data_IF_121019544405
#
_entry.id   IF_121019544405
#
_cell.length_a   1.000
_cell.length_b   1.000
_cell.length_c   1.000
_cell.angle_alpha   90.00
_cell.angle_beta   90.00
_cell.angle_gamma   90.00
#
_symmetry.space_group_name_H-M   'P 1'
#
loop_
_entity.id
_entity.type
_entity.pdbx_description
1 polymer ?
#
# COMPACT_ATOMS: atom_id res chain seq x y z
N UNK A 1 75.18 27.51 -3.58
CA UNK A 1 75.38 28.19 -2.40
C UNK A 1 74.36 26.85 -1.41
N UNK A 2 74.86 25.88 -1.14
CA UNK A 2 75.53 24.85 -0.18
C UNK A 2 74.55 25.03 1.30
N UNK A 3 74.00 24.02 1.51
CA UNK A 3 74.25 22.68 2.22
C UNK A 3 74.29 23.09 3.78
N UNK A 4 73.74 22.26 4.97
CA UNK A 4 73.16 20.69 4.77
C UNK A 4 71.75 20.62 5.99
N UNK A 5 71.10 19.49 5.35
CA UNK A 5 70.34 18.38 6.05
C UNK A 5 71.42 18.20 7.10
N UNK A 6 70.65 17.13 8.20
CA UNK A 6 71.24 16.20 8.56
C UNK A 6 69.77 15.68 9.79
N UNK A 7 70.02 14.04 9.81
CA UNK A 7 68.92 13.15 10.30
C UNK A 7 69.09 12.51 11.72
N UNK A 8 67.13 12.02 11.75
CA UNK A 8 67.24 11.03 13.03
C UNK A 8 65.95 11.21 13.60
N UNK A 9 65.35 9.66 13.65
CA UNK A 9 65.87 8.44 14.11
C UNK A 9 64.55 7.68 13.42
N UNK A 10 65.45 6.29 13.24
CA UNK A 10 64.05 5.29 12.80
C UNK A 10 63.89 4.68 14.35
N UNK A 11 63.03 3.94 14.54
CA UNK A 11 62.64 2.89 15.52
C UNK A 11 61.56 2.18 15.31
N UNK A 12 62.19 0.72 14.66
CA UNK A 12 61.62 -0.27 14.54
C UNK A 12 61.27 -0.88 15.82
N UNK A 13 60.08 -2.05 15.86
CA UNK A 13 59.78 -3.00 17.00
C UNK A 13 58.94 -2.48 18.17
N UNK A 14 57.70 -3.17 18.28
CA UNK A 14 57.57 -4.59 18.58
C UNK A 14 56.00 -4.90 18.24
N UNK A 15 55.80 -6.55 18.08
CA UNK A 15 54.54 -7.21 18.15
C UNK A 15 54.33 -7.53 19.50
N UNK A 16 53.24 -7.53 19.19
CA UNK A 16 52.10 -8.13 20.50
C UNK A 16 50.89 -8.85 20.75
N UNK A 17 51.04 -9.89 19.90
CA UNK A 17 49.81 -11.10 20.14
C UNK A 17 49.50 -11.14 21.34
N UNK A 18 47.85 -10.97 21.93
CA UNK A 18 47.81 -11.50 22.98
C UNK A 18 46.28 -12.36 22.55
N UNK A 19 46.49 -13.65 22.36
CA UNK A 19 45.51 -14.52 22.72
C UNK A 19 44.96 -14.71 23.88
N UNK A 20 43.45 -14.75 24.35
CA UNK A 20 43.01 -15.92 25.24
C UNK A 20 42.02 -16.87 24.88
N UNK A 21 42.46 -18.25 24.79
CA UNK A 21 41.75 -19.15 24.68
C UNK A 21 40.56 -18.95 25.96
N UNK A 22 39.40 -19.47 26.64
CA UNK A 22 38.71 -19.97 27.14
C UNK A 22 38.02 -20.90 26.65
N UNK A 23 38.60 -21.96 27.00
CA UNK A 23 37.96 -23.81 27.11
C UNK A 23 36.43 -23.83 27.65
N UNK A 24 35.92 -24.50 27.42
CA UNK A 24 34.22 -25.45 27.41
C UNK A 24 34.18 -25.72 28.09
N UNK A 25 32.84 -25.04 28.89
CA UNK A 25 31.44 -26.80 29.39
C UNK A 25 30.34 -26.19 28.64
N UNK A 26 29.56 -27.19 27.58
CA UNK A 26 29.48 -28.79 27.64
C UNK A 26 28.24 -28.45 28.63
N UNK A 27 27.02 -28.43 27.54
CA UNK A 27 25.69 -28.98 27.76
C UNK A 27 24.67 -29.22 26.53
N UNK A 28 25.11 -30.45 25.41
CA UNK A 28 24.10 -30.90 24.97
C UNK A 28 22.89 -30.58 25.62
N UNK A 29 22.02 -30.32 24.53
CA UNK A 29 20.74 -30.09 25.03
C UNK A 29 20.00 -31.85 24.58
N UNK A 30 18.80 -32.25 25.55
CA UNK A 30 18.38 -33.99 25.16
C UNK A 30 17.38 -33.40 23.33
N UNK A 31 17.95 -34.27 22.41
CA UNK A 31 16.85 -34.48 21.58
C UNK A 31 15.50 -35.17 21.70
N UNK A 32 14.47 -34.63 22.18
CA UNK A 32 13.36 -35.46 22.05
C UNK A 32 12.45 -35.41 20.96
N UNK A 33 12.58 -36.72 20.99
CA UNK A 33 12.16 -37.09 19.66
C UNK A 33 10.58 -36.63 19.58
N UNK A 34 10.24 -36.26 18.15
CA UNK A 34 8.97 -35.99 17.39
C UNK A 34 8.05 -36.79 18.00
N UNK A 35 7.24 -36.65 18.93
CA UNK A 35 6.06 -37.44 19.08
C UNK A 35 5.03 -36.94 17.85
N UNK A 36 4.93 -37.90 17.64
CA UNK A 36 3.54 -37.95 16.00
C UNK A 36 2.37 -37.46 16.67
N UNK A 37 2.12 -35.85 16.76
CA UNK A 37 0.89 -35.81 16.73
C UNK A 37 -0.29 -35.90 15.60
N UNK A 38 -1.13 -36.76 15.88
CA UNK A 38 -2.19 -37.09 15.04
C UNK A 38 -2.95 -35.90 14.37
N UNK A 39 -3.33 -36.12 13.08
CA UNK A 39 -3.83 -35.06 12.20
C UNK A 39 -5.34 -34.27 13.11
N UNK A 40 -5.31 -33.13 13.20
CA UNK A 40 -6.28 -32.28 13.65
C UNK A 40 -7.48 -32.84 12.46
N UNK A 41 -8.71 -32.78 12.53
CA UNK A 41 -9.83 -32.83 11.78
C UNK A 41 -9.75 -31.49 11.08
N UNK A 42 -9.54 -31.47 9.49
CA UNK A 42 -10.11 -30.44 9.12
C UNK A 42 -10.98 -29.33 9.28
N UNK A 43 -10.99 -28.11 9.25
CA UNK A 43 -12.15 -27.19 9.36
C UNK A 43 -13.50 -27.53 7.69
N UNK A 44 -14.58 -28.57 8.18
CA UNK A 44 -15.67 -28.66 7.00
C UNK A 44 -15.81 -26.92 6.21
N UNK A 45 -14.90 -27.75 4.96
CA UNK A 45 -15.41 -26.69 3.85
C UNK A 45 -16.56 -26.12 3.53
N UNK A 46 -17.31 -25.13 4.08
CA UNK A 46 -18.51 -24.55 3.55
C UNK A 46 -18.51 -24.68 2.20
N UNK A 47 -19.16 -25.13 1.84
CA UNK A 47 -19.64 -25.44 0.00
C UNK A 47 -20.25 -24.15 0.41
N UNK A 48 -19.94 -23.21 -0.24
CA UNK A 48 -20.68 -22.14 -0.90
C UNK A 48 -21.89 -23.00 -1.56
N UNK A 49 -22.88 -22.67 -0.92
CA UNK A 49 -24.19 -22.93 -1.68
C UNK A 49 -24.14 -21.66 -2.64
N UNK A 50 -24.14 -22.10 -3.84
CA UNK A 50 -24.14 -21.31 -5.14
C UNK A 50 -25.40 -21.64 -5.79
N UNK A 51 -26.39 -21.76 -5.05
CA UNK A 51 -27.63 -22.54 -5.92
C UNK A 51 -29.08 -21.22 -4.55
N UNK A 52 -28.86 -20.09 -4.32
CA UNK A 52 -30.63 -19.49 -5.01
C UNK A 52 -29.78 -17.82 -4.48
N UNK A 53 -29.67 -17.40 -5.69
CA UNK A 53 -29.89 -15.97 -5.61
C UNK A 53 -30.72 -15.37 -7.36
N UNK A 54 -31.72 -15.95 -7.38
CA UNK A 54 -32.54 -15.89 -8.44
C UNK A 54 -33.20 -14.40 -8.51
N UNK A 55 -32.12 -13.13 -8.74
CA UNK A 55 -32.70 -11.70 -8.74
C UNK A 55 -31.50 -10.92 -9.23
N UNK A 56 -31.97 -10.23 -10.45
CA UNK A 56 -30.71 -9.38 -11.02
C UNK A 56 -30.10 -8.48 -9.71
N UNK A 57 -29.13 -8.92 -9.68
CA UNK A 57 -28.99 -7.83 -8.77
C UNK A 57 -28.34 -6.33 -9.11
N UNK A 58 -29.08 -5.17 -8.91
CA UNK A 58 -28.43 -4.15 -9.42
C UNK A 58 -27.34 -3.86 -8.86
N UNK A 59 -26.62 -4.71 -8.30
CA UNK A 59 -25.11 -4.02 -7.78
C UNK A 59 -24.29 -4.89 -8.06
N UNK A 60 -23.24 -4.06 -8.84
CA UNK A 60 -22.46 -4.74 -9.31
C UNK A 60 -20.45 -4.40 -8.52
N UNK A 61 -20.12 -5.53 -8.19
CA UNK A 61 -18.87 -5.47 -7.26
C UNK A 61 -17.27 -5.57 -8.15
N UNK A 62 -16.70 -4.02 -7.90
CA UNK A 62 -15.42 -4.48 -8.99
C UNK A 62 -14.61 -4.23 -8.28
N UNK A 63 -13.36 -5.36 -8.39
CA UNK A 63 -12.13 -5.07 -7.17
C UNK A 63 -11.25 -4.45 -8.08
N UNK A 64 -10.13 -3.95 -7.39
CA UNK A 64 -9.30 -3.15 -7.73
C UNK A 64 -8.08 -4.34 -8.63
N UNK A 65 -7.49 -3.57 -9.73
CA UNK A 65 -6.82 -4.85 -10.62
C UNK A 65 -5.99 -5.18 -10.02
N UNK A 66 -4.94 -5.20 -9.19
CA UNK A 66 -3.83 -5.97 -8.16
C UNK A 66 -2.75 -4.98 -9.41
N UNK A 67 -1.54 -5.95 -8.88
CA UNK A 67 -0.26 -6.23 -9.91
C UNK A 67 -0.05 -4.73 -10.58
N UNK A 68 0.47 -4.83 -12.08
CA UNK A 68 1.42 -3.63 -12.47
C UNK A 68 1.01 -2.26 -13.04
N UNK A 69 -0.38 -2.29 -12.76
CA UNK A 69 -1.38 -0.87 -13.18
C UNK A 69 -1.55 -0.42 -12.12
N UNK A 70 -0.95 -0.14 -10.92
CA UNK A 70 -0.84 -0.04 -9.44
C UNK A 70 -0.31 -0.15 -8.44
N UNK A 71 -0.23 0.61 -7.47
CA UNK A 71 0.82 0.48 -5.91
C UNK A 71 1.43 1.99 -5.43
N UNK A 72 2.21 2.29 -4.87
CA UNK A 72 2.31 3.08 -4.07
C UNK A 72 3.81 3.95 -5.32
N UNK A 73 3.70 5.30 -4.89
CA UNK A 73 4.69 6.40 -5.43
C UNK A 73 5.14 7.14 -4.10
N UNK A 74 6.53 7.13 -3.59
CA UNK A 74 6.81 8.48 -2.94
C UNK A 74 7.35 9.87 -3.35
N UNK A 75 7.06 10.73 -2.82
CA UNK A 75 7.80 12.26 -3.37
C UNK A 75 8.73 12.03 -3.36
N UNK A 76 9.78 12.86 -4.33
CA UNK A 76 11.29 13.17 -4.08
C UNK A 76 12.20 12.44 -5.02
N UNK A 77 11.59 10.77 -4.48
CA UNK A 77 12.27 10.04 -5.52
C UNK A 77 12.22 9.15 -6.63
N UNK A 78 12.43 8.75 -8.20
CA UNK A 78 11.89 7.68 -8.98
C UNK A 78 11.61 6.49 -8.23
N UNK A 79 10.99 6.76 -7.35
CA UNK A 79 10.52 4.70 -6.67
C UNK A 79 8.97 4.51 -7.22
N UNK A 80 9.07 3.37 -6.87
CA UNK A 80 7.69 2.56 -7.08
C UNK A 80 7.69 0.99 -6.24
N UNK A 81 6.30 1.16 -5.61
CA UNK A 81 6.13 -0.37 -5.33
C UNK A 81 4.96 -0.57 -4.99
N UNK A 82 4.73 -1.83 -4.68
CA UNK A 82 3.46 -2.48 -5.56
C UNK A 82 2.42 -2.73 -4.06
N UNK A 83 2.81 -2.47 -2.60
CA UNK A 83 2.38 -2.29 -1.93
C UNK A 83 1.34 -1.07 -1.86
N UNK A 84 -0.09 -1.15 -1.28
CA UNK A 84 -0.81 -0.08 -1.09
C UNK A 84 -0.97 0.34 0.01
N UNK A 85 0.13 1.51 0.28
CA UNK A 85 -0.22 2.67 2.24
C UNK A 85 0.43 3.92 1.43
N UNK A 86 0.13 4.72 1.96
CA UNK A 86 0.02 6.39 1.90
C UNK A 86 0.91 6.50 3.52
N UNK A 87 1.21 7.71 3.59
CA UNK A 87 1.84 8.43 4.66
C UNK A 87 2.91 8.49 4.65
N UNK A 88 4.00 8.87 6.00
CA UNK A 88 5.59 9.67 5.64
C UNK A 88 6.50 8.85 6.60
N UNK A 89 7.51 8.76 6.82
CA UNK A 89 8.63 8.41 7.68
C UNK A 89 8.69 6.94 8.15
N UNK A 90 8.37 6.12 6.49
CA UNK A 90 8.18 4.94 6.42
C UNK A 90 8.85 3.75 7.53
N UNK A 91 10.87 4.51 7.12
CA UNK A 91 11.76 3.79 8.20
C UNK A 91 12.65 4.77 8.13
N UNK A 92 13.71 4.74 8.86
CA UNK A 92 14.92 5.75 9.42
C UNK A 92 15.43 6.00 8.17
N UNK A 93 15.40 5.63 6.90
CA UNK A 93 15.92 6.04 5.77
C UNK A 93 14.91 7.06 5.17
N UNK A 94 13.72 6.92 5.20
CA UNK A 94 12.78 7.83 4.08
C UNK A 94 13.04 8.49 4.83
N UNK A 95 12.50 9.92 2.92
CA UNK A 95 13.33 10.97 3.19
C UNK A 95 11.84 11.62 3.96
N UNK A 96 12.34 12.75 5.25
CA UNK A 96 11.24 13.40 6.11
C UNK A 96 10.47 14.19 4.99
N UNK A 97 9.27 14.03 5.52
CA UNK A 97 8.60 15.13 4.25
C UNK A 97 8.10 14.69 3.23
N UNK A 98 8.68 13.76 3.24
CA UNK A 98 8.25 13.64 1.18
C UNK A 98 7.00 12.43 1.14
N UNK A 99 6.67 11.88 1.55
CA UNK A 99 5.21 11.06 2.23
C UNK A 99 5.30 10.22 0.35
N UNK A 100 4.15 9.04 1.09
CA UNK A 100 3.79 7.96 -0.30
C UNK A 100 1.93 8.29 -0.58
N UNK A 101 1.87 7.89 -1.80
CA UNK A 101 0.40 8.13 -2.30
C UNK A 101 0.62 6.91 -2.91
N UNK A 102 -1.19 5.91 -2.90
CA UNK A 102 -1.71 4.95 -3.32
C UNK A 102 -2.26 5.37 -4.67
N UNK A 103 -2.05 4.55 -5.98
CA UNK A 103 -2.83 4.39 -7.24
C UNK A 103 -3.41 2.92 -7.53
N UNK A 104 -4.94 3.11 -7.87
CA UNK A 104 -5.94 2.04 -7.99
C UNK A 104 -6.65 2.49 -9.41
N UNK A 105 -6.45 1.56 -10.13
CA UNK A 105 -7.49 1.02 -11.15
C UNK A 105 -8.04 -0.15 -11.22
N UNK A 106 -9.20 0.04 -11.56
CA UNK A 106 -10.39 -0.75 -11.48
C UNK A 106 -11.02 -0.71 -13.09
N UNK A 107 -11.30 -1.70 -13.65
CA UNK A 107 -11.86 -2.49 -14.79
C UNK A 107 -13.44 -2.24 -14.92
N UNK A 108 -13.57 -1.04 -15.78
CA UNK A 108 -15.29 -0.95 -15.50
C UNK A 108 -15.97 -2.35 -16.80
N UNK A 109 -15.55 -2.82 -17.30
CA UNK A 109 -15.76 -3.89 -18.58
C UNK A 109 -16.94 -4.89 -17.93
N UNK A 110 -17.34 -4.75 -16.54
CA UNK A 110 -17.91 -5.42 -15.94
C UNK A 110 -19.29 -4.57 -15.51
N UNK A 111 -18.85 -3.22 -15.89
CA UNK A 111 -20.27 -2.49 -15.57
C UNK A 111 -21.38 -2.48 -16.73
N UNK A 112 -23.15 -3.03 -16.42
CA UNK A 112 -23.64 -2.63 -17.22
C UNK A 112 -24.12 -1.70 -17.80
N UNK A 113 -24.50 -1.50 -19.44
CA UNK A 113 -24.57 -0.37 -20.29
C UNK A 113 -26.33 0.39 -19.72
N UNK A 114 -26.34 0.89 -18.31
CA UNK A 114 -27.47 1.28 -18.03
C UNK A 114 -27.40 2.69 -17.28
N UNK A 115 -28.06 3.16 -16.17
CA UNK A 115 -27.95 4.56 -16.03
C UNK A 115 -27.08 4.27 -14.16
N UNK A 116 -26.30 4.60 -14.11
CA UNK A 116 -25.84 4.62 -12.71
C UNK A 116 -26.06 5.15 -11.96
N UNK A 117 -26.62 4.64 -10.32
CA UNK A 117 -27.60 4.94 -9.33
C UNK A 117 -26.40 5.65 -8.47
N UNK A 118 -25.49 4.52 -8.02
CA UNK A 118 -24.61 4.93 -6.98
C UNK A 118 -23.20 4.13 -7.17
N UNK A 119 -22.48 5.05 -7.07
CA UNK A 119 -21.03 4.23 -6.53
C UNK A 119 -20.41 4.53 -5.90
N UNK A 120 -19.59 3.17 -4.97
CA UNK A 120 -18.60 3.62 -3.46
C UNK A 120 -17.15 3.08 -3.69
N UNK A 121 -16.50 3.54 -3.78
CA UNK A 121 -15.48 2.49 -3.34
C UNK A 121 -15.08 2.70 -1.42
N UNK A 122 -14.87 1.86 -1.54
CA UNK A 122 -14.83 1.02 0.02
C UNK A 122 -13.37 0.34 -0.03
N UNK A 123 -12.99 0.05 1.42
CA UNK A 123 -12.19 -1.18 1.66
C UNK A 123 -12.01 -1.40 3.27
N UNK A 124 -12.33 -2.49 3.44
CA UNK A 124 -12.11 -2.92 5.54
C UNK A 124 -10.63 -3.53 5.22
N UNK A 125 -9.98 -3.64 4.77
CA UNK A 125 -8.72 -4.20 4.78
C UNK A 125 -7.43 -3.32 5.47
N UNK A 126 -7.68 -2.36 6.19
CA UNK A 126 -6.64 -1.13 6.87
C UNK A 126 -6.19 -1.79 7.94
N UNK A 127 -4.94 -1.25 7.73
CA UNK A 127 -4.12 -1.20 9.00
C UNK A 127 -3.44 0.31 9.48
N UNK A 128 -3.45 0.64 10.20
CA UNK A 128 -2.74 2.52 10.39
C UNK A 128 -2.06 2.13 11.86
N UNK A 129 -0.35 2.98 11.15
CA UNK A 129 0.72 3.15 11.74
C UNK A 129 0.64 4.30 12.23
N UNK A 130 0.93 4.87 13.88
CA UNK A 130 0.70 6.16 14.09
C UNK A 130 -0.38 6.79 14.09
N UNK A 131 -0.53 8.17 13.80
CA UNK A 131 -1.53 9.20 13.80
C UNK A 131 -1.81 10.13 12.51
N UNK A 132 -1.87 9.21 11.20
CA UNK A 132 -1.81 9.54 9.91
C UNK A 132 -2.80 10.56 9.15
N UNK A 133 -3.67 10.63 9.98
CA UNK A 133 -5.36 10.90 9.80
C UNK A 133 -5.56 11.96 10.81
N UNK A 134 -4.60 12.58 12.06
CA UNK A 134 -4.67 13.47 12.55
C UNK A 134 -3.53 14.51 12.34
N UNK A 135 -2.27 13.97 12.15
CA UNK A 135 -1.28 14.56 11.68
C UNK A 135 -0.70 15.02 10.11
N UNK A 136 -1.28 14.28 9.52
CA UNK A 136 -1.09 14.55 7.72
C UNK A 136 -2.55 14.82 7.52
N UNK A 137 -3.40 14.96 8.02
CA UNK A 137 -4.63 14.62 7.54
C UNK A 137 -5.61 14.15 6.83
N UNK A 138 -7.02 14.69 6.35
CA UNK A 138 -7.99 13.52 5.29
C UNK A 138 -7.11 12.58 4.59
N UNK A 139 -7.61 11.30 4.35
CA UNK A 139 -7.20 10.07 3.50
C UNK A 139 -7.63 10.76 2.60
N UNK A 140 -7.65 10.87 1.32
CA UNK A 140 -8.31 11.49 -0.21
C UNK A 140 -8.37 10.57 -1.36
N UNK A 141 -9.50 10.56 -1.94
CA UNK A 141 -9.37 9.91 -3.08
C UNK A 141 -9.68 11.30 -4.23
N UNK A 142 -9.33 10.69 -5.28
CA UNK A 142 -8.68 12.02 -6.11
C UNK A 142 -8.85 11.41 -7.85
N UNK A 143 -9.78 11.53 -8.56
CA UNK A 143 -9.44 10.92 -10.08
C UNK A 143 -8.58 10.93 -11.02
N UNK A 144 -7.83 10.29 -11.27
CA UNK A 144 -6.63 10.61 -12.58
C UNK A 144 -6.58 9.32 -13.38
N UNK A 145 -6.04 9.54 -14.76
CA UNK A 145 -6.20 9.17 -15.43
C UNK A 145 -4.44 8.86 -16.07
N UNK A 146 -4.09 7.84 -15.96
CA UNK A 146 -2.46 6.96 -16.30
C UNK A 146 -2.66 5.76 -17.38
N UNK A 147 -1.87 5.74 -18.42
CA UNK A 147 -1.37 4.84 -18.85
C UNK A 147 -0.97 3.32 -18.66
N UNK A 148 0.28 3.55 -17.63
CA UNK A 148 0.82 3.08 -17.06
C UNK A 148 1.57 3.70 -15.31
N UNK A 149 1.42 2.55 -14.59
CA UNK A 149 2.00 2.61 -13.14
C UNK A 149 3.41 3.19 -13.36
N UNK A 150 3.95 3.91 -12.96
CA UNK A 150 5.32 4.87 -12.91
C UNK A 150 5.60 5.60 -12.06
N UNK A 151 6.74 5.74 -11.16
CA UNK A 151 7.05 6.59 -10.33
C UNK A 151 6.90 8.04 -10.33
N UNK A 152 6.20 8.31 -11.70
CA UNK A 152 6.05 9.59 -12.55
C UNK A 152 4.76 10.33 -12.42
N UNK A 153 4.01 9.34 -11.51
CA UNK A 153 2.87 9.69 -10.83
C UNK A 153 2.20 10.41 -9.93
N UNK A 154 3.65 11.01 -9.45
CA UNK A 154 3.62 11.80 -8.25
C UNK A 154 2.86 12.78 -8.49
N UNK A 155 3.39 13.47 -9.13
CA UNK A 155 3.32 14.87 -9.46
C UNK A 155 1.87 14.88 -10.56
N UNK A 156 1.51 14.13 -11.29
CA UNK A 156 0.07 13.98 -11.60
C UNK A 156 -0.81 14.93 -11.05
N UNK A 157 -1.47 15.58 -12.11
CA UNK A 157 -2.68 16.52 -11.18
C UNK A 157 -3.90 15.92 -11.87
N UNK A 158 -4.57 15.60 -10.78
CA UNK A 158 -5.99 15.42 -10.49
C UNK A 158 -7.06 15.53 -11.95
N UNK A 159 -7.46 14.67 -12.68
CA UNK A 159 -8.44 15.23 -13.55
C UNK A 159 -8.94 16.62 -13.40
N UNK A 160 -9.45 17.41 -14.09
CA UNK A 160 -10.48 18.62 -14.05
C UNK A 160 -11.87 18.19 -14.06
N UNK A 161 -12.09 18.79 -13.03
CA UNK A 161 -13.82 18.11 -12.50
C UNK A 161 -13.63 16.55 -11.78
N UNK A 162 -12.81 16.26 -12.01
CA UNK A 162 -12.84 14.74 -11.49
C UNK A 162 -13.22 14.42 -9.95
N UNK A 163 -13.40 13.41 -9.83
CA UNK A 163 -13.83 12.90 -7.83
C UNK A 163 -12.42 14.17 -7.44
N UNK A 164 -13.02 14.61 -6.18
CA UNK A 164 -12.05 14.55 -5.43
C UNK A 164 -12.88 14.50 -3.98
N UNK A 165 -12.92 13.26 -3.11
CA UNK A 165 -13.18 13.04 -1.78
C UNK A 165 -12.74 12.34 -1.20
N UNK A 166 -13.49 12.84 0.67
CA UNK A 166 -12.72 12.32 1.57
C UNK A 166 -13.07 10.77 2.22
N UNK A 167 -12.14 10.39 1.42
CA UNK A 167 -12.07 8.50 2.15
C UNK A 167 -12.14 8.24 3.47
N UNK A 168 -11.27 8.82 4.23
CA UNK A 168 -11.17 8.76 5.84
C UNK A 168 -11.21 9.90 6.29
N UNK A 169 -11.37 9.87 7.74
CA UNK A 169 -11.20 10.92 8.23
C UNK A 169 -10.65 10.73 9.81
N UNK A 170 -11.17 9.17 10.22
CA UNK A 170 -10.60 9.20 11.65
C UNK A 170 -10.34 7.46 10.97
N UNK A 171 -9.26 6.78 12.51
CA UNK A 171 -9.08 5.53 11.97
C UNK A 171 -9.72 4.61 12.21
N UNK A 172 -10.35 4.77 12.70
CA UNK A 172 -11.76 3.81 13.32
C UNK A 172 -12.65 3.66 11.62
N UNK A 173 -12.48 4.39 10.26
CA UNK A 173 -13.17 4.60 9.06
C UNK A 173 -14.22 5.33 9.44
N UNK A 174 -15.38 5.20 8.62
CA UNK A 174 -15.25 4.31 7.62
C UNK A 174 -14.12 4.87 6.71
N UNK A 175 -13.78 3.68 5.95
CA UNK A 175 -12.71 3.78 5.02
C UNK A 175 -13.94 3.88 3.38
N UNK A 176 -14.27 5.01 2.76
CA UNK A 176 -15.19 4.85 1.63
C UNK A 176 -15.86 6.13 1.20
N UNK A 177 -16.01 6.47 0.25
CA UNK A 177 -16.54 7.37 -0.67
C UNK A 177 -17.12 7.49 -1.65
N UNK A 178 -18.36 8.17 -2.31
CA UNK A 178 -19.56 8.14 -3.18
C UNK A 178 -18.54 8.97 -4.61
N UNK A 179 -18.70 8.09 -5.74
CA UNK A 179 -17.81 8.19 -6.91
C UNK A 179 -18.72 8.16 -8.22
N UNK A 180 -19.92 8.12 -7.86
CA UNK A 180 -20.85 7.86 -8.99
C UNK A 180 -20.59 8.83 -10.42
N UNK A 181 -20.29 10.26 -10.00
CA UNK A 181 -19.84 10.83 -11.09
C UNK A 181 -18.89 10.38 -11.84
N UNK A 182 -18.09 10.03 -11.20
CA UNK A 182 -16.70 9.61 -11.48
C UNK A 182 -16.93 8.38 -12.94
N UNK A 183 -17.73 7.34 -12.35
CA UNK A 183 -17.40 6.21 -13.24
C UNK A 183 -18.46 6.60 -14.50
N UNK A 184 -19.26 7.27 -14.16
CA UNK A 184 -20.38 7.83 -15.31
C UNK A 184 -19.66 8.16 -16.18
N UNK A 185 -18.37 9.42 -15.46
CA UNK A 185 -18.03 9.97 -16.76
C UNK A 185 -16.83 9.16 -17.78
N UNK A 186 -16.09 7.77 -17.12
CA UNK A 186 -15.25 7.42 -17.51
C UNK A 186 -16.10 6.33 -18.29
N UNK A 187 -17.42 5.86 -18.44
CA UNK A 187 -18.08 5.27 -19.23
C UNK A 187 -18.99 6.34 -20.08
N UNK A 188 -19.22 7.14 -20.17
CA UNK A 188 -19.59 8.36 -20.94
C UNK A 188 -18.45 8.56 -22.48
N UNK A 189 -17.00 8.68 -21.38
CA UNK A 189 -15.81 8.96 -22.17
C UNK A 189 -15.50 7.39 -23.10
N UNK A 190 -16.35 6.70 -23.00
CA UNK A 190 -15.45 5.38 -23.31
C UNK A 190 -14.26 4.74 -22.90
N UNK A 191 -13.48 5.05 -21.58
CA UNK A 191 -12.78 4.80 -21.04
C UNK A 191 -12.66 3.63 -20.15
N UNK A 192 -12.12 2.41 -20.28
CA UNK A 192 -12.79 1.46 -19.56
C UNK A 192 -12.23 1.47 -18.33
N UNK A 193 -11.36 2.34 -17.59
CA UNK A 193 -11.01 2.00 -16.11
C UNK A 193 -11.55 3.26 -15.75
N UNK A 194 -11.45 3.29 -14.09
CA UNK A 194 -11.59 4.15 -13.04
C UNK A 194 -10.35 4.01 -12.14
N UNK A 195 -9.63 5.11 -12.28
CA UNK A 195 -7.96 5.36 -11.71
C UNK A 195 -8.06 6.16 -10.92
N UNK A 196 -7.90 5.85 -9.37
CA UNK A 196 -7.80 6.78 -8.04
C UNK A 196 -6.25 6.95 -7.90
N UNK A 197 -6.40 8.17 -7.56
CA UNK A 197 -4.88 8.33 -6.63
C UNK A 197 -5.46 8.53 -5.22
N UNK A 198 -4.66 7.51 -4.14
CA UNK A 198 -5.27 8.05 -2.34
C UNK A 198 -3.87 9.03 -1.79
N UNK A 199 -4.07 9.91 -1.33
CA UNK A 199 -3.10 10.61 -0.18
C UNK A 199 -3.63 11.43 0.82
N UNK A 200 -2.77 11.79 1.85
CA UNK A 200 -3.23 12.72 2.95
C UNK A 200 -3.25 13.78 2.83
N UNK A 201 -3.95 14.87 3.20
CA UNK A 201 -3.86 16.19 2.76
C UNK A 201 -2.39 16.78 2.79
N UNK A 202 -1.02 16.56 3.46
CA UNK A 202 -0.35 16.93 4.13
C UNK A 202 0.82 15.54 3.69
N UNK A 203 2.15 15.81 2.85
CA UNK A 203 3.02 14.46 2.13
C UNK A 203 3.98 14.17 3.72
N UNK A 204 3.81 14.79 5.17
CA UNK A 204 4.68 14.66 5.81
C UNK A 204 4.64 15.70 6.95
N UNK A 205 4.77 15.33 8.40
CA UNK A 205 4.24 16.43 9.62
C UNK A 205 6.20 16.80 10.03
N UNK A 206 7.05 16.11 9.79
CA UNK A 206 8.54 16.56 9.89
C UNK A 206 8.75 16.09 11.17
N UNK A 207 7.92 15.04 11.97
CA UNK A 207 8.23 14.80 14.06
C UNK A 207 9.49 13.58 13.74
N UNK A 208 9.38 12.72 12.62
CA UNK A 208 10.50 11.59 12.56
C UNK A 208 9.74 10.44 12.95
N UNK A 209 8.68 10.52 13.58
CA UNK A 209 7.79 9.09 14.09
C UNK A 209 6.94 8.78 12.22
N UNK A 210 6.87 7.39 12.36
CA UNK A 210 6.00 6.74 11.01
C UNK A 210 4.78 7.34 11.42
N UNK A 211 4.06 7.73 10.53
CA UNK A 211 2.41 7.91 10.16
C UNK A 211 2.29 7.03 8.72
N UNK A 212 1.21 5.92 8.62
CA UNK A 212 0.95 5.58 8.24
C UNK A 212 -0.46 5.02 7.88
N UNK A 213 -1.17 5.25 6.80
CA UNK A 213 -2.52 3.96 6.21
C UNK A 213 -2.01 3.01 5.18
N UNK A 214 -1.92 1.63 5.68
CA UNK A 214 -1.88 0.67 4.65
C UNK A 214 -3.11 -0.47 4.46
N UNK A 215 -2.92 -0.72 3.10
CA UNK A 215 -4.68 -1.91 2.83
C UNK A 215 -3.98 -3.05 2.37
N UNK A 216 -4.16 -3.98 3.18
CA UNK A 216 -3.75 -5.48 2.41
C UNK A 216 -4.55 -6.25 3.69
N UNK A 217 -4.67 -7.78 2.63
CA UNK A 217 -5.35 -8.79 3.04
C UNK A 217 -4.67 -9.94 4.09
N UNK A 218 -3.15 -10.04 3.63
CA UNK A 218 -2.29 -10.88 4.21
C UNK A 218 -0.86 -10.68 4.04
N UNK A 219 -0.49 -9.93 3.37
CA UNK A 219 0.80 -8.90 3.24
C UNK A 219 0.62 -7.67 3.06
N UNK A 220 1.42 -6.69 3.44
CA UNK A 220 0.97 -4.94 3.19
C UNK A 220 2.04 -4.95 1.89
N UNK A 221 3.10 -5.82 1.38
CA UNK A 221 4.20 -5.52 0.33
C UNK A 221 3.47 -6.34 -1.58
N UNK A 222 2.21 -7.23 -0.89
CA UNK A 222 1.51 -7.30 -2.22
C UNK A 222 0.38 -6.62 -2.47
N UNK A 223 0.12 -6.18 -3.76
CA UNK A 223 -1.36 -5.71 -4.11
C UNK A 223 -1.75 -7.20 -4.93
N UNK A 224 -2.67 -7.38 -4.35
CA UNK A 224 -3.85 -8.20 -4.74
C UNK A 224 -5.09 -7.88 -5.45
N UNK A 225 -5.83 -8.74 -6.04
CA UNK A 225 -7.67 -7.98 -6.26
C UNK A 225 -7.97 -7.78 -4.48
N UNK A 226 -9.14 -7.25 -4.65
CA UNK A 226 -10.40 -7.20 -3.72
C UNK A 226 -9.80 -6.30 -2.34
N UNK A 227 -8.45 -5.75 -2.38
CA UNK A 227 -7.95 -5.12 -0.96
C UNK A 227 -9.02 -3.82 -1.17
N UNK A 228 -9.45 -3.37 -2.28
CA UNK A 228 -10.28 -2.22 -2.55
C UNK A 228 -11.52 -2.57 -3.39
N UNK A 229 -12.61 -2.11 -3.28
CA UNK A 229 -13.95 -2.08 -3.63
C UNK A 229 -14.33 -1.51 -4.47
N UNK A 230 -14.83 -1.35 -5.57
CA UNK A 230 -16.03 -0.52 -5.98
C UNK A 230 -17.50 -1.18 -6.94
N UNK A 231 -18.14 -1.00 -5.44
CA UNK A 231 -19.42 -0.75 -5.75
C UNK A 231 -20.66 -0.53 -6.55
N UNK A 232 -20.81 -0.45 -7.75
CA UNK A 232 -21.66 0.15 -8.29
C UNK A 232 -23.33 -0.40 -8.42
N UNK A 233 -24.09 0.83 -8.14
CA UNK A 233 -25.46 0.56 -8.31
C UNK A 233 -26.19 0.99 -9.44
N UNK A 234 -26.65 0.16 -10.29
CA UNK A 234 -27.47 0.55 -11.52
C UNK A 234 -28.80 0.35 -11.73
N UNK A 235 -29.19 1.15 -12.41
CA UNK A 235 -31.08 1.29 -12.42
C UNK A 235 -31.78 -0.56 -13.14
N UNK A 236 -32.38 -0.69 -12.59
CA UNK A 236 -33.28 -1.85 -12.74
C UNK A 236 -32.89 -2.33 -14.25
N UNK A 237 -33.04 -3.32 -14.92
CA UNK A 237 -33.80 -3.95 -16.16
C UNK A 237 -35.41 -3.12 -16.58
N UNK A 238 -35.72 -2.40 -17.51
CA UNK A 238 -37.39 -2.27 -17.53
C UNK A 238 -37.61 -2.91 -18.53
#
# INVERSE_FOLDING_TARGET
MNNPAVPGQTSLVALTLFLLLLIACGQSAPAVSPTQVAPSPEPATRQSDASKQSGVSNIVVIRNQGGAMEGHTPRGFQGMGTGLFTGDNLNPRFPNGDGVQIFLTFDLSAVPARKIVSVVLRSDNVSIRGMPLKDLGALRAEEIRYAKFSSALWNLDPLPGGADCEFATSPNGPFKCALAETVQRSLNDSYPLAQFRLLLDRAGDNDGNPDMVAFFIADSNTNQPGIFELEVTVEPES
#
